data_IF_493040067677
#
_entry.id   IF_493040067677
#
_cell.length_a   1.000
_cell.length_b   1.000
_cell.length_c   1.000
_cell.angle_alpha   90.00
_cell.angle_beta   90.00
_cell.angle_gamma   90.00
#
_symmetry.space_group_name_H-M   'P 1'
#
loop_
_entity.id
_entity.type
_entity.pdbx_description
1 polymer ?
#
# COMPACT_ATOMS: atom_id res chain seq x y z
N UNK A 1 7.43 10.20 -4.51
CA UNK A 1 6.75 10.49 -3.65
C UNK A 1 6.10 9.64 -2.82
N UNK A 2 6.20 9.06 -1.12
CA UNK A 2 5.18 7.69 -0.97
C UNK A 2 3.75 8.70 -0.05
N UNK A 3 2.80 8.49 -0.11
CA UNK A 3 1.77 9.07 0.37
C UNK A 3 1.20 8.40 1.85
N UNK A 4 0.94 8.47 2.86
CA UNK A 4 0.62 7.99 3.89
C UNK A 4 -1.13 7.68 3.58
N UNK A 5 -1.68 6.81 3.19
CA UNK A 5 -3.07 5.69 3.00
C UNK A 5 -3.28 5.53 4.44
N UNK A 6 -4.87 6.03 5.00
CA UNK A 6 -5.87 5.70 6.00
C UNK A 6 -6.92 5.08 5.73
N UNK A 7 -7.72 4.71 6.56
CA UNK A 7 -9.45 4.39 6.35
C UNK A 7 -10.29 5.62 5.61
N UNK A 8 -9.73 7.14 6.17
CA UNK A 8 -10.53 8.07 5.78
C UNK A 8 -10.24 8.75 4.35
N UNK A 9 -8.53 7.93 3.49
CA UNK A 9 -8.58 9.13 2.46
C UNK A 9 -8.34 7.96 1.51
N UNK A 10 -8.40 6.51 1.48
CA UNK A 10 -8.33 5.46 0.58
C UNK A 10 -9.14 5.16 -0.80
N UNK A 11 -10.44 5.77 -0.20
CA UNK A 11 -11.20 6.10 -1.19
C UNK A 11 -11.01 6.76 -2.24
N UNK A 12 -10.71 8.29 -1.31
CA UNK A 12 -10.20 8.70 -2.74
C UNK A 12 -8.80 9.06 -3.84
N UNK A 13 -8.08 8.19 -2.74
CA UNK A 13 -6.57 7.50 -3.99
C UNK A 13 -7.22 6.63 -4.90
N UNK A 14 -7.73 5.35 -4.44
CA UNK A 14 -8.28 4.55 -5.35
C UNK A 14 -9.16 5.22 -6.25
N UNK A 15 -9.89 6.34 -5.99
CA UNK A 15 -10.45 6.56 -7.22
C UNK A 15 -10.15 7.76 -7.64
N UNK A 16 -9.09 7.98 -7.82
CA UNK A 16 -8.17 8.94 -8.44
C UNK A 16 -7.65 8.50 -9.95
N UNK A 17 -6.77 9.32 -11.09
CA UNK A 17 -6.80 9.08 -11.84
C UNK A 17 -5.47 8.30 -12.63
N UNK A 18 -4.68 8.10 -11.26
CA UNK A 18 -3.81 7.19 -11.67
C UNK A 18 -3.55 6.03 -10.65
N UNK A 19 -3.15 4.72 -10.53
CA UNK A 19 -3.26 3.39 -10.26
C UNK A 19 -2.86 3.75 -9.01
N UNK A 20 -3.15 3.08 -8.15
CA UNK A 20 -2.27 3.33 -6.67
C UNK A 20 -1.90 2.01 -6.31
N UNK A 21 -0.55 1.79 -5.45
CA UNK A 21 -0.29 1.21 -5.45
C UNK A 21 0.01 0.87 -3.15
N UNK A 22 -0.70 -0.23 -3.19
CA UNK A 22 -0.90 0.39 -0.95
C UNK A 22 0.13 -0.47 -0.49
N UNK A 23 1.18 -0.50 -0.20
CA UNK A 23 2.22 -0.87 1.31
C UNK A 23 1.42 -1.02 2.39
N UNK A 24 0.44 -2.27 2.79
CA UNK A 24 0.49 -2.50 4.12
C UNK A 24 1.55 -3.11 5.47
N UNK A 25 1.62 -2.21 6.26
CA UNK A 25 2.97 -2.43 7.38
C UNK A 25 2.26 -2.43 8.71
N UNK A 26 3.46 -2.70 9.41
CA UNK A 26 3.39 -2.30 11.13
C UNK A 26 4.49 -1.98 11.45
N UNK A 27 4.64 -1.49 12.62
CA UNK A 27 5.84 -0.91 13.34
C UNK A 27 6.97 -2.35 13.89
N UNK A 28 6.28 -3.20 13.97
CA UNK A 28 6.86 -4.38 14.71
C UNK A 28 7.36 -5.47 13.52
N UNK A 29 6.67 -5.12 12.22
CA UNK A 29 7.20 -6.04 11.51
C UNK A 29 8.72 -5.88 11.13
N UNK A 30 9.46 -6.77 10.71
CA UNK A 30 10.87 -6.92 10.21
C UNK A 30 10.63 -6.90 8.96
N UNK A 31 9.89 -7.95 8.22
CA UNK A 31 9.80 -8.04 6.92
C UNK A 31 9.51 -7.09 5.88
N UNK A 32 8.33 -5.94 6.59
CA UNK A 32 8.03 -4.77 6.01
C UNK A 32 9.13 -3.36 6.40
N UNK A 33 10.04 -3.63 7.32
CA UNK A 33 11.33 -2.66 7.33
C UNK A 33 12.18 -3.11 6.15
N UNK A 34 12.11 -4.38 5.34
CA UNK A 34 13.25 -4.79 4.60
C UNK A 34 12.32 -4.71 3.30
N UNK A 35 11.39 -4.26 3.04
CA UNK A 35 10.84 -4.19 1.72
C UNK A 35 10.17 -2.67 1.60
N UNK A 36 10.54 -1.71 3.01
CA UNK A 36 10.43 -0.35 2.44
C UNK A 36 11.37 0.70 2.05
N UNK A 37 12.71 0.35 1.98
CA UNK A 37 13.20 1.13 0.77
C UNK A 37 13.03 0.74 -0.48
N UNK A 38 12.62 -0.75 -0.98
CA UNK A 38 11.59 -0.81 -2.04
C UNK A 38 11.11 -0.50 -2.97
N UNK A 39 9.53 0.04 -1.80
CA UNK A 39 8.90 0.78 -1.94
C UNK A 39 8.97 1.91 -2.09
N UNK A 40 10.07 2.74 -1.11
CA UNK A 40 10.25 4.26 -1.51
C UNK A 40 10.84 4.58 -3.11
N UNK A 41 11.99 3.43 -3.26
CA UNK A 41 12.59 3.62 -4.48
C UNK A 41 11.52 3.49 -5.67
N UNK A 42 10.45 2.54 -5.49
CA UNK A 42 9.28 2.72 -6.75
C UNK A 42 8.46 3.54 -6.90
N UNK A 43 8.05 4.27 -5.82
CA UNK A 43 7.81 6.03 -5.50
C UNK A 43 8.20 6.76 -6.42
N UNK A 44 9.62 6.67 -6.27
CA UNK A 44 10.87 7.91 -6.96
C UNK A 44 10.64 7.30 -7.85
N UNK A 45 10.74 6.01 -8.91
CA UNK A 45 10.85 5.90 -10.30
C UNK A 45 9.64 6.10 -10.94
N UNK A 46 8.86 6.13 -10.14
CA UNK A 46 6.93 6.43 -10.71
C UNK A 46 6.00 7.51 -10.52
N UNK A 47 7.12 8.19 -10.15
CA UNK A 47 6.52 9.32 -9.73
C UNK A 47 6.03 10.27 -10.73
N UNK A 48 4.61 9.99 -10.62
CA UNK A 48 3.71 11.11 -11.55
C UNK A 48 3.17 10.07 -12.46
N UNK A 49 3.33 8.65 -12.28
CA UNK A 49 2.57 7.85 -13.10
C UNK A 49 1.68 6.90 -12.35
N UNK A 50 2.28 6.55 -10.95
CA UNK A 50 1.58 6.04 -10.02
C UNK A 50 1.45 6.32 -8.41
N UNK A 51 0.28 6.17 -7.81
CA UNK A 51 0.96 6.75 -6.50
C UNK A 51 0.96 5.37 -5.52
N UNK A 52 2.10 6.04 -5.28
CA UNK A 52 2.68 4.73 -3.72
C UNK A 52 1.85 5.62 -2.47
N UNK A 53 1.68 4.31 -1.65
CA UNK A 53 0.81 4.28 -0.32
C UNK A 53 1.41 3.64 0.36
N UNK A 54 1.40 4.18 1.75
CA UNK A 54 1.69 3.56 3.16
C UNK A 54 0.66 3.75 3.84
N UNK A 55 0.49 2.11 4.57
CA UNK A 55 -0.88 2.24 5.31
C UNK A 55 -0.21 1.26 6.72
N UNK A 56 -0.48 1.93 7.51
CA UNK A 56 -0.30 1.60 9.32
C UNK A 56 -1.13 0.90 9.28
N UNK A 57 -1.21 -0.37 9.37
CA UNK A 57 -2.61 -1.62 9.92
C UNK A 57 -2.95 -1.46 11.36
N UNK A 58 -2.13 -1.09 12.12
CA UNK A 58 -2.81 -1.22 13.46
C UNK A 58 -3.36 0.71 13.74
N UNK A 59 -2.91 1.48 12.75
CA UNK A 59 -4.21 2.61 12.82
C UNK A 59 -5.15 2.39 12.10
N UNK A 60 -5.14 1.81 11.09
CA UNK A 60 -5.75 1.81 9.85
C UNK A 60 -6.73 -0.04 9.63
N UNK A 61 -7.12 -0.56 10.40
CA UNK A 61 -7.19 -1.89 11.02
C UNK A 61 -8.60 -2.11 9.86
N UNK A 62 -9.33 -0.76 9.61
CA UNK A 62 -10.79 -1.49 8.67
C UNK A 62 -10.07 -1.66 7.58
N UNK A 63 -8.98 -1.27 7.02
CA UNK A 63 -8.26 -1.53 5.37
C UNK A 63 -7.72 -2.54 5.45
N UNK A 64 -7.73 -3.07 6.41
CA UNK A 64 -6.84 -4.37 6.29
C UNK A 64 -7.87 -5.51 6.44
N UNK A 65 -9.24 -5.62 7.36
CA UNK A 65 -10.08 -5.64 7.08
C UNK A 65 -11.02 -6.22 6.18
N UNK A 66 -11.05 -4.88 5.15
CA UNK A 66 -11.53 -4.84 4.03
C UNK A 66 -11.37 -5.54 2.97
N UNK A 67 -9.78 -5.44 2.96
CA UNK A 67 -9.27 -6.25 1.65
C UNK A 67 -8.63 -7.78 2.42
N UNK A 68 -9.31 -7.97 3.35
CA UNK A 68 -8.81 -9.39 4.29
C UNK A 68 -7.63 -9.71 4.37
N UNK A 69 -6.59 -8.55 4.35
CA UNK A 69 -4.93 -8.58 4.53
C UNK A 69 -4.80 -9.16 6.19
N UNK A 70 -4.00 -10.41 6.20
CA UNK A 70 -3.90 -11.02 7.40
C UNK A 70 -2.28 -11.18 7.78
N UNK A 71 -1.60 -11.23 6.75
CA UNK A 71 0.04 -10.77 7.19
C UNK A 71 0.20 -9.68 6.10
N UNK A 72 1.72 -9.67 7.04
CA UNK A 72 2.39 -8.47 6.15
C UNK A 72 3.71 -8.72 6.16
N UNK A 73 4.66 -8.12 5.91
CA UNK A 73 4.05 -6.90 4.13
C UNK A 73 3.00 -7.76 3.52
N UNK A 74 1.82 -6.53 2.63
CA UNK A 74 1.25 -7.03 1.50
C UNK A 74 0.26 -5.94 0.81
N UNK A 75 1.24 -6.44 -0.59
CA UNK A 75 0.60 -4.84 -1.39
C UNK A 75 -0.23 -4.97 -2.22
N UNK A 76 -1.15 -3.91 -2.17
CA UNK A 76 -2.42 -3.89 -2.79
C UNK A 76 -2.17 -3.18 -4.33
N UNK A 77 -2.89 -3.30 -5.04
CA UNK A 77 -3.04 -2.57 -6.39
C UNK A 77 -4.28 -2.37 -6.94
N UNK A 78 -4.03 -0.85 -7.15
CA UNK A 78 -5.51 -0.84 -7.53
C UNK A 78 -5.41 -0.28 -8.91
N UNK A 79 -6.65 -0.12 -9.46
CA UNK A 79 -6.91 0.52 -10.83
C UNK A 79 -8.15 1.02 -11.23
N UNK A 80 -8.23 2.51 -11.84
CA UNK A 80 -9.56 2.51 -11.94
C UNK A 80 -11.11 2.19 -10.50
N UNK A 81 -10.41 2.50 -9.55
CA UNK A 81 -11.20 2.13 -8.35
C UNK A 81 -11.62 1.13 -7.71
N UNK A 82 -10.61 -0.17 -8.07
CA UNK A 82 -10.94 -2.07 -8.09
C UNK A 82 -9.73 -2.54 -7.69
N UNK A 83 -9.43 -3.17 -7.10
CA UNK A 83 -8.28 -4.18 -6.56
C UNK A 83 -8.25 -4.80 -7.74
N UNK A 84 -6.84 -4.47 -7.87
CA UNK A 84 -6.30 -5.47 -9.45
C UNK A 84 -5.38 -6.57 -9.53
N UNK A 85 -5.27 -6.04 -8.08
CA UNK A 85 -4.01 -7.52 -8.01
C UNK A 85 -3.22 -7.41 -6.11
N UNK A 86 -2.62 -8.28 -5.47
CA UNK A 86 -2.51 -8.37 -4.07
C UNK A 86 -1.13 -8.89 -4.02
N UNK A 87 -0.06 -8.72 -3.60
CA UNK A 87 0.76 -9.57 -3.07
C UNK A 87 0.81 -9.64 -1.97
N UNK A 88 1.29 -10.96 -1.09
CA UNK A 88 1.66 -11.14 -0.25
C UNK A 88 3.08 -11.56 1.05
N UNK A 89 3.49 -10.94 1.73
CA UNK A 89 4.94 -11.48 1.66
C UNK A 89 6.04 -10.43 1.20
N UNK A 90 7.25 -10.91 1.74
CA UNK A 90 8.35 -9.90 1.35
C UNK A 90 8.52 -10.14 0.09
N UNK A 91 9.08 -8.89 -1.08
CA UNK A 91 9.31 -9.04 -2.04
C UNK A 91 11.00 -9.16 -2.21
N UNK A 92 11.59 -10.76 -3.16
CA UNK A 92 12.80 -10.65 -3.10
C UNK A 92 13.44 -9.98 -4.43
#
# INVERSE_FOLDING_TARGET
>A
MEVKITTENIEEYKNGSLPLVVDLWATWCGPCRMIAPIVSKLAEEYDGKIVVGKCDVEENDDVAAEYRVRNIPTILFFKGGELVGKHVGAIT
#
